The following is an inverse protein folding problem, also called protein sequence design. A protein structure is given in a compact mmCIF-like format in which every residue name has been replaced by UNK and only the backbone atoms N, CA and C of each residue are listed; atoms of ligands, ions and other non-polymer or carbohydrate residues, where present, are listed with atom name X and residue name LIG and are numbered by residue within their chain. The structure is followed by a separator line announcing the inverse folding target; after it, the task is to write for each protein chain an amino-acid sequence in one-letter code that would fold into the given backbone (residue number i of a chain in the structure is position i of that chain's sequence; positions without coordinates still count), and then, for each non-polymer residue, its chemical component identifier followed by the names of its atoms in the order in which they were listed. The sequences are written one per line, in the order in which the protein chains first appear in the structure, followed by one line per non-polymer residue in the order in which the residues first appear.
data_IF_765478071028
#
_entry.id   IF_765478071028
#
_cell.length_a   1.000
_cell.length_b   1.000
_cell.length_c   1.000
_cell.angle_alpha   90.00
_cell.angle_beta   90.00
_cell.angle_gamma   90.00
#
_symmetry.space_group_name_H-M   'P 1'
#
loop_
_entity.id
_entity.type
_entity.pdbx_description
1 polymer ?
#
# COMPACT_ATOMS: atom_id res chain seq x y z
N UNK A 1 14.86 1.48 -17.18
CA UNK A 1 14.38 0.54 -16.70
C UNK A 1 14.38 0.47 -14.98
N UNK A 2 12.94 0.24 -14.56
CA UNK A 2 12.67 1.09 -13.59
C UNK A 2 12.38 0.35 -12.18
N UNK A 3 12.08 0.02 -11.01
CA UNK A 3 11.92 -0.79 -10.54
C UNK A 3 10.97 -0.47 -9.35
N UNK A 4 9.83 -1.12 -8.97
CA UNK A 4 8.80 -0.98 -7.75
C UNK A 4 8.95 -1.64 -6.78
N UNK A 5 8.89 -1.24 -5.36
CA UNK A 5 8.90 -2.35 -4.51
C UNK A 5 7.93 -2.40 -3.82
N UNK A 6 7.19 -3.53 -3.06
CA UNK A 6 6.65 -3.31 -2.14
C UNK A 6 6.87 -2.18 -0.86
N UNK A 7 5.71 -1.22 -0.98
CA UNK A 7 5.78 0.20 0.03
C UNK A 7 6.33 -0.74 1.79
N UNK A 8 6.04 -1.86 2.04
CA UNK A 8 6.35 -2.29 3.27
C UNK A 8 7.83 -2.96 3.31
N UNK A 9 8.69 -3.22 2.23
CA UNK A 9 9.89 -3.44 2.13
C UNK A 9 10.90 -2.90 2.80
N UNK A 10 11.67 -3.36 3.80
CA UNK A 10 12.80 -2.60 4.11
C UNK A 10 13.02 -2.73 5.95
N UNK A 11 13.82 -1.63 6.09
CA UNK A 11 13.81 -1.41 7.41
C UNK A 11 13.42 -0.47 7.95
N UNK A 12 12.82 0.35 8.86
CA UNK A 12 12.37 1.88 9.68
C UNK A 12 13.35 1.90 10.00
N UNK A 13 13.91 3.36 9.31
CA UNK A 13 14.98 4.17 9.81
C UNK A 13 14.28 5.35 10.62
N UNK A 14 13.96 5.51 11.90
CA UNK A 14 13.64 6.55 12.69
C UNK A 14 14.50 7.98 12.33
N UNK A 15 13.60 9.06 12.41
CA UNK A 15 13.99 10.21 11.84
C UNK A 15 13.17 11.28 12.80
N UNK A 16 14.18 12.72 12.98
CA UNK A 16 13.47 13.69 13.97
C UNK A 16 13.82 13.78 15.47
N UNK A 17 13.94 14.33 15.99
CA UNK A 17 14.83 14.44 17.63
C UNK A 17 13.78 13.41 18.58
N UNK A 18 13.38 12.43 18.34
CA UNK A 18 12.75 11.92 19.83
C UNK A 18 11.90 12.03 20.45
N UNK A 19 11.83 13.67 20.47
CA UNK A 19 10.40 14.29 21.15
C UNK A 19 8.93 13.76 20.83
N UNK A 20 8.54 12.66 19.59
CA UNK A 20 6.92 12.24 19.41
C UNK A 20 7.12 10.66 19.87
N UNK A 21 6.60 9.85 20.45
CA UNK A 21 6.66 8.40 20.51
C UNK A 21 5.78 8.16 19.01
N UNK A 22 6.26 6.91 18.95
CA UNK A 22 5.60 5.93 17.49
C UNK A 22 3.84 5.94 17.60
N UNK A 23 3.29 6.45 16.67
CA UNK A 23 2.28 6.23 16.22
C UNK A 23 1.89 4.56 16.90
N UNK A 24 0.13 4.18 16.64
CA UNK A 24 -0.03 2.78 17.41
C UNK A 24 0.66 2.12 15.94
N UNK A 25 0.10 2.73 15.30
CA UNK A 25 0.08 1.43 14.15
C UNK A 25 1.84 1.10 13.38
N UNK A 26 2.75 2.20 14.32
CA UNK A 26 4.50 1.64 14.43
C UNK A 26 4.64 2.29 12.61
N UNK A 27 5.80 1.49 12.39
CA UNK A 27 6.03 1.80 10.61
C UNK A 27 5.59 0.86 9.73
N UNK A 28 5.68 1.37 8.56
CA UNK A 28 5.18 0.88 7.66
C UNK A 28 6.35 -0.80 7.06
N UNK A 29 7.19 -0.32 7.06
CA UNK A 29 8.42 -1.22 7.40
C UNK A 29 8.74 -2.73 7.95
N UNK A 30 8.24 -3.73 7.55
CA UNK A 30 8.47 -4.99 8.29
C UNK A 30 9.90 -5.32 8.86
N UNK A 31 10.90 -4.61 8.69
CA UNK A 31 12.26 -4.82 9.43
C UNK A 31 12.58 -5.80 8.36
N UNK A 32 12.70 -5.87 7.26
CA UNK A 32 12.80 -7.46 6.66
C UNK A 32 12.75 -6.84 5.15
N UNK A 33 13.08 -8.26 4.25
CA UNK A 33 13.32 -8.18 2.92
C UNK A 33 11.65 -8.72 2.23
N UNK A 34 11.16 -7.68 1.50
CA UNK A 34 9.85 -8.42 0.80
C UNK A 34 10.29 -8.57 -0.40
N UNK A 35 10.14 -9.87 -1.41
CA UNK A 35 10.33 -10.41 -2.59
C UNK A 35 9.59 -9.60 -3.99
N UNK A 36 8.57 -9.00 -3.42
CA UNK A 36 7.03 -8.59 -4.34
C UNK A 36 7.89 -7.49 -4.98
N UNK A 37 8.20 -7.05 -6.23
CA UNK A 37 8.32 -6.43 -7.13
C UNK A 37 8.04 -5.72 -8.36
N UNK A 38 8.20 -5.08 -9.44
CA UNK A 38 8.05 -5.03 -10.56
C UNK A 38 9.37 -4.42 -11.02
N UNK A 39 9.55 -5.09 -12.24
CA UNK A 39 10.18 -4.68 -13.16
C UNK A 39 9.48 -4.12 -14.35
N UNK A 40 10.04 -2.73 -14.27
CA UNK A 40 9.13 -1.74 -15.55
C UNK A 40 10.63 -1.73 -16.46
N UNK A 41 10.34 -2.21 -17.93
CA UNK A 41 11.13 -1.88 -19.44
C UNK A 41 10.04 -1.35 -20.15
N UNK A 42 10.55 -0.10 -20.51
CA UNK A 42 10.43 0.32 -21.93
C UNK A 42 11.35 0.32 -22.58
N UNK A 43 10.41 0.26 -23.88
CA UNK A 43 10.97 -0.31 -25.30
C UNK A 43 10.97 1.16 -26.12
N UNK A 44 12.27 1.22 -27.33
CA UNK A 44 12.44 2.61 -28.01
C UNK A 44 10.96 2.49 -28.76
N UNK A 45 9.92 1.90 -29.15
CA UNK A 45 8.86 1.92 -29.68
C UNK A 45 6.87 2.06 -28.36
N UNK A 46 7.96 2.89 -27.68
CA UNK A 46 7.28 3.35 -26.21
C UNK A 46 5.93 2.28 -25.62
N UNK A 47 6.51 0.81 -26.14
CA UNK A 47 6.01 -0.49 -25.46
C UNK A 47 6.51 -0.50 -23.97
N UNK A 48 5.76 -1.03 -22.91
CA UNK A 48 5.94 -0.68 -21.93
C UNK A 48 5.73 -2.33 -21.51
N UNK A 49 6.69 -3.21 -21.05
CA UNK A 49 6.80 -4.24 -20.45
C UNK A 49 6.98 -4.72 -18.84
N UNK A 50 6.15 -5.34 -18.23
CA UNK A 50 6.37 -5.74 -16.52
C UNK A 50 6.81 -6.75 -16.76
N UNK A 51 7.78 -7.03 -15.86
CA UNK A 51 7.38 -8.15 -14.43
C UNK A 51 7.41 -8.11 -13.47
N UNK A 52 6.35 -9.01 -12.78
CA UNK A 52 5.53 -8.89 -11.31
C UNK A 52 5.41 -10.04 -11.00
N UNK A 53 6.25 -9.34 -9.20
CA UNK A 53 6.21 -11.23 -8.59
C UNK A 53 5.14 -10.48 -7.43
N UNK A 54 4.22 -11.27 -7.78
CA UNK A 54 2.79 -11.06 -6.70
C UNK A 54 3.24 -11.54 -5.28
N UNK A 55 4.45 -12.81 -4.95
CA UNK A 55 4.48 -13.59 -3.82
C UNK A 55 5.27 -12.13 -2.78
N UNK A 56 4.75 -11.67 -1.49
CA UNK A 56 4.74 -11.37 -0.16
C UNK A 56 5.30 -12.36 0.37
N UNK A 57 5.81 -12.35 1.50
CA UNK A 57 6.91 -12.89 2.27
C UNK A 57 7.37 -12.06 3.55
N UNK A 58 6.87 -12.44 4.61
CA UNK A 58 7.12 -12.04 5.66
C UNK A 58 5.78 -10.75 6.16
N UNK A 59 4.79 -10.66 5.23
CA UNK A 59 3.64 -9.57 5.58
C UNK A 59 2.47 -10.74 4.71
N UNK A 60 1.28 -10.06 5.36
CA UNK A 60 0.31 -10.36 4.72
C UNK A 60 -0.10 -8.97 3.51
N UNK A 61 -1.26 -8.93 2.85
CA UNK A 61 -1.82 -8.03 2.47
C UNK A 61 -2.91 -6.89 3.45
N UNK A 62 -2.26 -6.06 3.93
CA UNK A 62 -2.68 -4.93 4.73
C UNK A 62 -3.19 -4.19 4.91
N UNK A 63 -4.50 -3.87 3.96
CA UNK A 63 -5.09 -2.80 3.89
C UNK A 63 -5.22 -1.67 4.60
N UNK A 64 -4.74 -1.84 6.04
CA UNK A 64 -4.62 -0.81 7.28
C UNK A 64 -3.24 -0.18 6.90
N UNK A 65 -2.73 -0.50 5.98
CA UNK A 65 -1.20 -0.03 5.59
C UNK A 65 -1.06 0.77 4.07
N UNK A 66 -2.32 0.50 3.37
CA UNK A 66 -2.48 1.10 2.12
C UNK A 66 -2.64 2.69 2.21
N UNK A 67 -1.88 3.20 1.08
CA UNK A 67 -2.50 4.33 1.30
C UNK A 67 -3.88 5.30 0.51
N UNK A 68 -4.86 5.62 1.06
CA UNK A 68 -5.55 6.44 0.70
C UNK A 68 -5.70 7.17 0.07
N UNK A 69 -6.38 7.50 -1.23
CA UNK A 69 -5.85 8.95 -1.80
C UNK A 69 -7.09 9.84 -0.91
N UNK A 70 -6.81 11.18 -1.35
CA UNK A 70 -8.15 12.35 -1.05
C UNK A 70 -9.39 12.20 -2.05
N UNK A 71 -9.94 11.73 -3.04
CA UNK A 71 -10.78 11.32 -3.34
C UNK A 71 -11.43 10.03 -2.98
N UNK A 72 -10.48 9.25 -3.09
CA UNK A 72 -11.13 8.06 -2.12
C UNK A 72 -11.64 8.14 -0.04
N UNK A 73 -11.36 8.96 0.09
CA UNK A 73 -11.50 9.18 1.34
C UNK A 73 -12.79 10.06 1.60
N UNK A 74 -12.94 11.08 0.48
CA UNK A 74 -14.21 12.03 0.37
C UNK A 74 -15.53 10.76 0.22
N UNK A 75 -14.84 10.08 -0.99
CA UNK A 75 -16.46 8.46 -1.11
C UNK A 75 -16.61 8.06 0.37
N UNK A 76 -15.61 7.42 0.69
CA UNK A 76 -15.81 6.79 1.91
C UNK A 76 -16.61 7.67 2.96
N UNK A 77 -16.12 8.98 2.91
CA UNK A 77 -16.63 9.92 3.65
C UNK A 77 -18.58 10.47 3.52
N UNK A 78 -18.58 10.58 2.15
CA UNK A 78 -20.11 10.36 1.88
C UNK A 78 -20.82 8.81 2.25
N UNK A 79 -20.29 8.00 1.85
CA UNK A 79 -20.93 6.28 2.11
C UNK A 79 -20.92 6.36 3.99
N UNK A 80 -20.08 6.80 4.60
CA UNK A 80 -20.22 7.14 5.95
C UNK A 80 -21.69 8.05 6.09
N UNK A 81 -21.27 8.89 5.80
CA UNK A 81 -22.81 10.19 6.18
C UNK A 81 -23.77 9.29 5.44
N UNK A 82 -24.49 8.78 4.37
CA UNK A 82 -24.89 8.25 3.89
C UNK A 82 -25.91 6.78 5.20
N UNK A 83 -24.87 6.50 6.16
CA UNK A 83 -25.19 5.77 7.03
C UNK A 83 -24.91 4.21 6.43
N UNK A 84 -24.38 4.31 5.10
CA UNK A 84 -23.75 2.95 5.26
C UNK A 84 -23.03 1.67 5.96
N UNK A 85 -23.37 0.99 6.05
CA UNK A 85 -22.66 0.06 7.35
C UNK A 85 -21.52 -0.25 6.83
N UNK A 86 -20.27 0.07 7.96
CA UNK A 86 -18.71 -0.02 7.91
C UNK A 86 -18.06 -1.48 6.99
N UNK A 87 -19.01 -2.56 7.45
CA UNK A 87 -18.84 -3.70 6.74
C UNK A 87 -19.35 -3.42 5.56
N UNK A 88 -19.58 -3.37 4.91
CA UNK A 88 -20.01 -3.19 3.49
C UNK A 88 -19.68 -2.12 2.96
N UNK A 89 -19.25 -0.81 3.61
CA UNK A 89 -18.11 -0.19 2.50
C UNK A 89 -16.25 -0.58 2.78
N UNK A 90 -16.22 -1.63 3.76
CA UNK A 90 -14.98 -2.50 3.34
C UNK A 90 -15.34 -3.44 2.67
N UNK A 91 -16.24 -4.04 2.22
CA UNK A 91 -16.37 -5.12 1.05
C UNK A 91 -16.25 -4.64 -0.30
N UNK A 92 -16.78 -3.37 -0.33
CA UNK A 92 -16.33 -2.65 -1.63
C UNK A 92 -15.09 -2.05 -2.07
N UNK A 93 -14.13 -2.35 -0.61
CA UNK A 93 -12.87 -1.40 -0.92
C UNK A 93 -12.16 -3.04 -1.66
N UNK A 94 -12.61 -4.12 -1.14
CA UNK A 94 -12.32 -4.99 -1.11
C UNK A 94 -12.20 -6.10 -2.43
N UNK A 95 -13.55 -4.95 -2.96
CA UNK A 95 -13.74 -6.17 -4.60
C UNK A 95 -12.92 -5.36 -5.22
N UNK A 96 -12.52 -4.40 -5.97
CA UNK A 96 -11.55 -3.87 -6.66
C UNK A 96 -10.35 -4.24 -7.00
N UNK A 97 -9.81 -4.94 -5.66
CA UNK A 97 -8.51 -5.47 -5.14
C UNK A 97 -8.57 -7.22 -5.26
N UNK A 98 -9.61 -7.71 -6.31
CA UNK A 98 -9.60 -9.07 -6.79
C UNK A 98 -9.86 -9.29 -8.18
#
# INVERSE_FOLDING_TARGET
MTYFYCHRNGFYNARGDMKRNMKIAGSNKINGKCPSKMKVYEDIESKVTVEFTKTHVGHRIDLGRMKITREEKEDIAKKLENKIPVKAILWMILEILY
#
